data_IF_623409713279
#
_entry.id   IF_623409713279
#
_cell.length_a   1.000
_cell.length_b   1.000
_cell.length_c   1.000
_cell.angle_alpha   90.00
_cell.angle_beta   90.00
_cell.angle_gamma   90.00
#
_symmetry.space_group_name_H-M   'P 1'
#
loop_
_entity.id
_entity.type
_entity.pdbx_description
1 polymer ?
#
# COMPACT_ATOMS: atom_id res chain seq x y z
N UNK A 1 0.63 25.64 -3.09
CA UNK A 1 0.83 24.94 -2.32
C UNK A 1 0.87 24.60 -1.26
N UNK A 2 0.08 23.74 -0.67
CA UNK A 2 0.23 23.56 1.06
C UNK A 2 1.08 22.67 1.38
N UNK A 3 2.27 22.46 2.19
CA UNK A 3 3.23 21.72 2.74
C UNK A 3 2.44 21.33 3.62
N UNK A 4 1.62 19.47 3.62
CA UNK A 4 1.42 19.31 4.60
C UNK A 4 2.12 19.00 5.62
N UNK A 5 2.24 19.48 6.93
CA UNK A 5 3.16 19.64 7.93
C UNK A 5 3.27 18.33 8.42
N UNK A 6 4.18 17.68 8.05
CA UNK A 6 4.42 16.09 8.55
C UNK A 6 4.82 15.39 9.92
N UNK A 7 4.77 16.60 10.36
CA UNK A 7 4.99 16.56 12.05
C UNK A 7 3.72 16.69 13.16
N UNK A 8 2.88 17.06 12.25
CA UNK A 8 1.79 17.67 12.96
C UNK A 8 0.99 15.97 12.73
N UNK A 9 1.02 15.73 13.71
CA UNK A 9 -0.13 13.85 14.69
C UNK A 9 -1.45 14.63 14.38
N UNK A 10 -2.20 15.42 14.55
CA UNK A 10 -3.36 15.60 14.93
C UNK A 10 -4.20 14.91 13.41
N UNK A 11 -5.26 14.37 13.77
CA UNK A 11 -5.88 14.15 13.41
C UNK A 11 -6.90 14.48 12.19
N UNK A 12 -6.94 14.38 10.44
CA UNK A 12 -7.50 14.87 10.05
C UNK A 12 -8.62 15.02 9.91
N UNK A 13 -9.81 16.08 9.89
CA UNK A 13 -11.08 16.02 9.53
C UNK A 13 -11.34 14.96 8.80
N UNK A 14 -12.91 14.17 9.10
CA UNK A 14 -13.81 13.67 8.32
C UNK A 14 -13.52 13.59 6.54
N UNK A 15 -13.99 15.14 6.72
CA UNK A 15 -13.70 15.51 5.16
C UNK A 15 -12.69 15.61 4.41
N UNK A 16 -11.03 15.29 5.01
CA UNK A 16 -10.03 14.91 4.67
C UNK A 16 -9.96 13.39 3.86
N UNK A 17 -9.87 13.23 2.32
CA UNK A 17 -10.50 12.01 1.69
C UNK A 17 -9.45 12.27 0.70
N UNK A 18 -7.92 12.37 0.21
CA UNK A 18 -7.11 12.60 -0.60
C UNK A 18 -7.25 11.48 -1.48
N UNK A 19 -7.41 11.61 -3.10
CA UNK A 19 -7.54 10.66 -3.79
C UNK A 19 -6.31 10.21 -4.16
N UNK A 20 -5.46 10.32 -4.28
CA UNK A 20 -3.83 10.10 -4.63
C UNK A 20 -2.95 10.11 -3.37
N UNK A 21 -2.10 9.12 -3.48
CA UNK A 21 -1.01 9.21 -2.74
C UNK A 21 0.89 8.14 -3.87
N UNK A 22 1.40 9.33 -3.48
CA UNK A 22 2.28 9.31 -4.47
C UNK A 22 3.50 7.62 -3.77
N UNK A 23 3.53 6.69 -4.35
CA UNK A 23 5.21 6.29 -3.60
C UNK A 23 6.07 6.51 -4.56
N UNK A 24 7.61 7.44 -3.92
CA UNK A 24 8.65 7.62 -4.48
C UNK A 24 9.47 6.23 -3.82
N UNK A 25 9.43 5.71 -5.16
CA UNK A 25 10.29 4.79 -4.58
C UNK A 25 11.93 4.92 -5.33
N UNK A 26 12.79 4.09 -5.00
CA UNK A 26 14.41 3.81 -5.35
C UNK A 26 14.35 3.07 -6.86
N UNK A 27 13.15 2.22 -7.41
CA UNK A 27 12.85 2.40 -8.57
C UNK A 27 12.24 3.65 -9.62
N UNK A 28 11.24 4.65 -8.78
CA UNK A 28 10.80 5.67 -9.54
C UNK A 28 9.10 5.42 -8.85
N UNK A 29 8.77 6.65 -9.66
CA UNK A 29 7.22 6.70 -8.70
C UNK A 29 5.75 5.75 -9.32
N UNK A 30 5.37 5.85 -8.33
CA UNK A 30 4.16 5.33 -8.69
C UNK A 30 3.09 6.14 -7.61
N UNK A 31 1.91 5.84 -8.11
CA UNK A 31 0.70 6.87 -7.88
C UNK A 31 -0.30 5.95 -8.01
N UNK A 32 -0.91 5.84 -6.60
CA UNK A 32 -1.90 5.21 -5.90
C UNK A 32 -3.44 6.36 -5.86
N UNK A 33 -3.98 5.41 -6.98
CA UNK A 33 -5.74 5.90 -6.51
C UNK A 33 -6.58 5.13 -5.22
N UNK A 34 -7.29 5.95 -3.93
CA UNK A 34 -8.05 5.28 -3.28
C UNK A 34 -9.08 5.47 -3.09
N UNK A 35 -9.85 4.09 -2.75
CA UNK A 35 -11.38 3.61 -2.92
C UNK A 35 -11.98 4.03 -1.67
N UNK A 36 -11.99 5.24 -1.47
CA UNK A 36 -12.67 6.15 -0.21
C UNK A 36 -14.45 5.63 0.10
N UNK A 37 -15.26 4.85 -1.27
CA UNK A 37 -16.05 4.87 -1.31
C UNK A 37 -16.53 3.62 -1.06
N UNK A 38 -15.38 2.98 -1.07
CA UNK A 38 -15.86 1.43 -0.61
C UNK A 38 -14.74 0.35 0.85
N UNK A 39 -13.98 1.30 0.76
CA UNK A 39 -13.16 0.89 2.08
C UNK A 39 -12.39 1.94 3.04
N UNK A 40 -13.67 3.00 2.99
CA UNK A 40 -13.27 4.08 3.77
C UNK A 40 -12.19 4.44 4.81
N UNK A 41 -12.46 3.24 5.99
CA UNK A 41 -11.43 3.35 6.93
C UNK A 41 -9.90 2.80 6.67
N UNK A 42 -9.55 1.90 5.61
CA UNK A 42 -8.41 1.20 5.63
C UNK A 42 -8.01 2.31 4.45
N UNK A 43 -8.79 3.16 3.58
CA UNK A 43 -8.16 4.64 2.91
C UNK A 43 -7.70 5.53 3.86
N UNK A 44 -8.11 5.79 4.53
CA UNK A 44 -8.11 6.76 5.80
C UNK A 44 -6.92 6.27 6.56
N UNK A 45 -6.67 5.07 6.84
CA UNK A 45 -5.21 4.30 7.47
C UNK A 45 -3.99 4.78 6.24
N UNK A 46 -4.42 4.24 4.55
CA UNK A 46 -2.79 4.53 4.23
C UNK A 46 -2.76 5.75 4.13
N UNK A 47 -3.74 6.45 3.81
CA UNK A 47 -3.24 8.08 3.55
C UNK A 47 -3.05 8.90 4.98
N UNK A 48 -3.04 8.46 6.28
CA UNK A 48 -3.02 9.25 7.41
C UNK A 48 -1.49 8.65 7.99
N UNK A 49 -0.97 7.33 7.41
CA UNK A 49 0.76 6.77 7.67
C UNK A 49 1.28 7.54 6.72
N UNK A 50 0.76 7.68 5.57
CA UNK A 50 1.94 8.34 3.90
C UNK A 50 1.86 10.03 4.60
N UNK A 51 0.96 10.21 5.15
CA UNK A 51 1.21 12.13 5.50
C UNK A 51 1.80 11.98 6.67
N UNK A 52 1.62 11.00 7.99
CA UNK A 52 2.88 11.19 8.72
C UNK A 52 4.21 10.68 8.60
N UNK A 53 4.85 10.17 7.33
CA UNK A 53 5.97 9.61 6.66
C UNK A 53 6.10 8.27 7.21
N UNK A 54 5.15 7.63 7.95
CA UNK A 54 5.29 6.25 8.36
C UNK A 54 5.94 5.37 7.34
N UNK A 55 5.69 5.43 6.01
CA UNK A 55 5.69 4.64 4.89
C UNK A 55 7.67 4.99 4.77
N UNK A 56 7.99 6.04 4.64
CA UNK A 56 9.29 6.45 4.43
C UNK A 56 10.32 5.79 4.74
N UNK A 57 11.65 5.29 4.08
CA UNK A 57 12.66 4.60 4.55
C UNK A 57 12.03 2.66 4.07
N UNK A 58 11.10 2.63 3.98
CA UNK A 58 10.57 1.25 4.15
C UNK A 58 10.60 0.55 3.32
N UNK A 59 10.52 -1.02 3.16
CA UNK A 59 11.11 -1.05 1.97
C UNK A 59 9.92 -2.73 1.57
N UNK A 60 10.03 -2.69 0.02
CA UNK A 60 8.98 -3.96 -0.63
C UNK A 60 9.75 -5.26 -0.47
N UNK A 61 9.59 -5.51 0.84
CA UNK A 61 10.10 -6.79 1.88
C UNK A 61 10.20 -7.76 0.76
N UNK A 62 9.01 -7.98 0.05
CA UNK A 62 8.25 -9.70 -0.61
C UNK A 62 8.09 -8.76 -2.24
N UNK A 63 8.11 -9.99 -3.03
CA UNK A 63 8.46 -9.56 -4.18
C UNK A 63 7.98 -11.32 -4.92
N UNK A 64 6.64 -11.50 -5.36
CA UNK A 64 5.81 -12.57 -5.85
C UNK A 64 5.69 -12.57 -7.39
N UNK A 65 7.12 -13.34 -8.11
CA UNK A 65 6.91 -12.93 -9.67
C UNK A 65 5.17 -13.64 -9.78
N UNK A 66 4.81 -12.48 -11.06
CA UNK A 66 3.10 -12.88 -11.85
C UNK A 66 2.47 -12.84 -10.39
N UNK A 67 2.33 -12.30 -8.89
CA UNK A 67 1.64 -12.35 -8.27
C UNK A 67 1.25 -10.76 -7.29
N UNK A 68 2.10 -10.66 -6.29
CA UNK A 68 2.63 -9.12 -6.11
C UNK A 68 3.80 -8.60 -5.60
N UNK A 69 4.05 -7.48 -5.10
CA UNK A 69 4.49 -6.61 -4.73
C UNK A 69 4.18 -6.46 -2.91
N UNK A 70 4.84 -6.65 -1.79
CA UNK A 70 4.10 -6.89 -0.69
C UNK A 70 4.98 -5.71 0.20
N UNK A 71 4.97 -4.34 0.30
CA UNK A 71 5.51 -3.32 1.84
C UNK A 71 5.10 -3.03 2.52
N UNK A 72 5.14 -1.95 3.29
CA UNK A 72 4.58 -1.16 4.26
C UNK A 72 5.07 -1.79 5.49
N UNK A 73 5.85 -2.76 6.12
CA UNK A 73 6.47 -3.24 7.17
C UNK A 73 7.60 -1.86 7.87
N UNK A 74 7.73 -1.54 8.80
CA UNK A 74 8.94 -0.68 8.71
C UNK A 74 9.90 -1.25 9.56
N UNK A 75 9.86 -2.81 9.63
CA UNK A 75 10.75 -3.62 10.19
C UNK A 75 11.46 -4.23 9.24
N UNK A 76 10.92 -4.11 8.32
CA UNK A 76 11.29 -5.12 7.04
C UNK A 76 11.50 -6.69 7.00
N UNK A 77 10.61 -6.83 8.23
CA UNK A 77 10.62 -8.76 8.23
C UNK A 77 9.45 -9.35 7.75
N UNK A 78 8.26 -8.63 7.28
CA UNK A 78 6.93 -8.89 7.27
C UNK A 78 6.39 -9.52 8.57
N UNK A 79 7.01 -9.17 9.51
CA UNK A 79 6.04 -9.35 10.76
C UNK A 79 5.69 -8.06 11.43
N UNK A 80 6.13 -6.88 11.15
CA UNK A 80 5.85 -5.18 12.05
C UNK A 80 4.91 -4.76 10.96
N UNK A 81 4.53 -3.45 11.69
CA UNK A 81 3.62 -2.42 11.20
C UNK A 81 2.01 -2.56 11.91
N UNK A 82 1.83 -1.27 12.18
CA UNK A 82 0.52 -1.17 12.91
C UNK A 82 -0.58 0.02 12.08
N UNK A 83 -1.57 -0.02 12.72
CA UNK A 83 -2.34 0.92 11.80
C UNK A 83 -2.49 2.43 12.82
N UNK A 84 -3.06 3.08 12.50
CA UNK A 84 -3.63 4.18 12.65
C UNK A 84 -4.53 4.19 14.13
N UNK A 85 -5.39 3.20 13.65
CA UNK A 85 -6.09 2.77 14.71
C UNK A 85 -6.05 1.86 16.16
N UNK A 86 -4.53 1.35 16.36
CA UNK A 86 -3.98 0.42 17.08
C UNK A 86 -3.40 -0.69 16.12
N UNK A 87 -3.16 -1.76 16.69
CA UNK A 87 -2.12 -2.77 16.28
C UNK A 87 -2.83 -3.27 14.86
N UNK A 88 -4.34 -3.57 14.86
CA UNK A 88 -5.35 -3.86 13.57
C UNK A 88 -6.33 -3.74 13.57
N UNK A 89 -6.94 -3.28 12.14
CA UNK A 89 -8.64 -3.10 12.01
C UNK A 89 -8.84 -3.96 11.74
N UNK A 90 -10.75 -3.62 11.41
CA UNK A 90 -11.66 -4.46 10.76
C UNK A 90 -11.21 -4.78 9.07
N UNK A 91 -11.68 -5.71 8.31
CA UNK A 91 -11.98 -6.02 6.78
C UNK A 91 -12.84 -4.66 6.56
N UNK A 92 -12.83 -4.11 5.60
CA UNK A 92 -13.84 -3.78 4.73
C UNK A 92 -13.90 -4.67 3.05
N UNK A 93 -13.81 -5.81 3.11
CA UNK A 93 -14.55 -6.74 2.08
C UNK A 93 -15.48 -6.43 1.45
N UNK A 94 -15.90 -6.21 0.04
CA UNK A 94 -17.01 -5.93 -0.62
C UNK A 94 -17.12 -6.89 -2.00
N UNK A 95 -17.96 -7.84 -2.13
CA UNK A 95 -18.47 -8.41 -3.83
C UNK A 95 -18.57 -7.71 -4.96
N UNK A 96 -18.47 -6.14 -4.80
CA UNK A 96 -18.15 -5.21 -6.07
C UNK A 96 -16.46 -5.38 -6.22
N UNK A 97 -15.79 -5.92 -5.40
CA UNK A 97 -13.99 -5.31 -6.00
C UNK A 97 -13.50 -7.27 -5.76
N UNK A 98 -12.62 -7.04 -6.92
CA UNK A 98 -12.04 -8.83 -6.64
C UNK A 98 -10.62 -8.31 -7.62
N UNK A 99 -9.69 -8.81 -7.31
CA UNK A 99 -8.22 -9.09 -7.57
C UNK A 99 -8.20 -9.19 -9.63
N UNK A 100 -8.93 -8.55 -9.97
CA UNK A 100 -9.00 -8.88 -11.16
C UNK A 100 -7.70 -8.66 -12.48
N UNK A 101 -6.43 -7.95 -11.87
CA UNK A 101 -5.25 -7.75 -12.80
C UNK A 101 -4.44 -7.31 -12.26
N UNK A 102 -3.27 -7.00 -12.86
CA UNK A 102 -2.38 -6.00 -12.50
C UNK A 102 -2.75 -4.74 -11.83
N UNK A 103 -2.08 -4.00 -10.72
CA UNK A 103 -1.95 -2.67 -9.95
C UNK A 103 -3.10 -2.17 -9.18
N UNK A 104 -3.51 -3.36 -8.54
CA UNK A 104 -4.85 -3.46 -7.70
C UNK A 104 -4.01 -3.61 -6.46
N UNK A 105 -4.52 -2.35 -5.12
CA UNK A 105 -3.90 -1.87 -3.84
C UNK A 105 -4.96 -2.59 -2.83
N UNK A 106 -4.14 -3.62 -1.97
CA UNK A 106 -4.91 -4.53 -1.57
C UNK A 106 -3.88 -4.38 0.12
N UNK A 107 -4.60 -4.63 1.14
CA UNK A 107 -4.44 -4.86 2.42
C UNK A 107 -3.60 -6.14 2.40
N UNK A 108 -1.90 -6.58 3.04
CA UNK A 108 -1.80 -7.83 4.25
C UNK A 108 -2.76 -7.86 5.41
N UNK A 109 -2.23 -9.38 5.45
CA UNK A 109 -3.13 -9.27 6.88
C UNK A 109 -2.59 -11.21 7.49
N UNK A 110 -2.79 -11.31 8.30
CA UNK A 110 -2.64 -12.23 8.83
C UNK A 110 -3.61 -13.77 8.96
N UNK A 111 -5.32 -13.39 8.59
CA UNK A 111 -6.22 -13.67 9.11
C UNK A 111 -7.29 -12.61 9.03
N UNK A 112 -8.44 -12.69 9.07
CA UNK A 112 -9.88 -12.08 9.45
C UNK A 112 -9.16 -10.77 10.15
N UNK A 113 -9.72 -9.31 9.86
CA UNK A 113 -9.69 -8.62 10.85
C UNK A 113 -8.09 -7.91 11.73
N UNK A 114 -6.97 -8.32 10.65
CA UNK A 114 -6.17 -8.40 11.19
C UNK A 114 -5.16 -7.23 9.95
N UNK A 115 -5.73 -6.15 9.44
CA UNK A 115 -5.01 -5.56 8.99
C UNK A 115 -4.25 -4.01 9.73
N UNK A 116 -3.05 -4.08 9.38
CA UNK A 116 -2.24 -2.98 10.05
C UNK A 116 -1.68 -1.89 8.94
N UNK A 117 -0.37 -2.38 8.93
CA UNK A 117 -0.18 -0.96 7.79
C UNK A 117 0.71 -1.37 6.64
N UNK A 118 1.38 -3.08 6.62
CA UNK A 118 1.43 -3.80 5.44
C UNK A 118 -0.08 -3.91 4.01
N UNK A 119 0.83 -3.43 2.88
CA UNK A 119 -0.15 -3.82 1.77
C UNK A 119 0.75 -4.45 0.70
N UNK A 120 -0.44 -4.76 -0.33
CA UNK A 120 0.38 -5.36 -1.73
C UNK A 120 0.05 -4.62 -2.80
N UNK A 121 0.52 -4.99 -3.96
CA UNK A 121 -0.01 -4.50 -5.39
C UNK A 121 -0.19 -5.70 -5.79
N UNK A 122 -1.00 -5.95 -6.42
CA UNK A 122 -1.11 -6.98 -7.20
C UNK A 122 0.09 -7.03 -8.73
N UNK A 123 0.57 -8.04 -9.28
CA UNK A 123 1.42 -8.21 -10.58
C UNK A 123 1.16 -8.52 -11.72
N UNK A 124 -0.90 -9.39 -11.59
CA UNK A 124 -1.86 -10.13 -12.21
C UNK A 124 -2.69 -10.49 -11.41
N UNK A 125 -3.89 -10.87 -12.13
CA UNK A 125 -5.18 -11.56 -12.10
C UNK A 125 -4.66 -11.99 -10.34
N UNK A 126 -5.55 -11.53 -9.54
CA UNK A 126 -4.75 -13.01 -7.90
C UNK A 126 -6.17 -13.47 -7.43
N UNK A 127 -7.00 -13.48 -8.03
CA UNK A 127 -8.87 -14.23 -7.92
C UNK A 127 -8.36 -15.01 -6.44
N UNK A 128 -7.53 -15.91 -6.09
CA UNK A 128 -7.54 -16.61 -5.02
C UNK A 128 -7.30 -15.57 -3.50
N UNK A 129 -7.29 -14.16 -3.48
CA UNK A 129 -7.27 -13.37 -2.47
C UNK A 129 -8.37 -12.80 -2.64
N UNK A 130 -9.15 -13.06 -2.88
CA UNK A 130 -10.91 -12.52 -3.17
C UNK A 130 -10.99 -12.85 -1.94
N UNK A 131 -12.52 -11.98 -1.25
CA UNK A 131 -13.00 -12.45 -0.19
C UNK A 131 -12.13 -12.04 1.37
N UNK A 132 -10.37 -12.23 0.95
CA UNK A 132 -9.68 -12.67 1.90
C UNK A 132 -9.14 -11.33 2.20
N UNK A 133 -9.02 -10.24 1.17
CA UNK A 133 -8.13 -9.05 1.71
C UNK A 133 -9.43 -7.66 1.11
N UNK A 134 -8.99 -6.62 1.92
CA UNK A 134 -9.37 -5.90 1.79
C UNK A 134 -8.66 -5.41 0.65
N UNK A 135 -9.70 -4.99 -0.58
CA UNK A 135 -8.98 -4.21 -2.14
C UNK A 135 -9.27 -2.54 -0.99
N UNK A 136 -8.50 -1.49 -2.07
CA UNK A 136 -8.71 -0.01 -0.72
C UNK A 136 -8.44 0.76 -2.26
N UNK A 137 -7.86 0.63 -3.36
CA UNK A 137 -7.46 1.40 -4.51
C UNK A 137 -6.61 0.77 -5.91
N UNK A 138 -5.87 1.23 -6.74
CA UNK A 138 -5.26 0.62 -7.69
C UNK A 138 -4.17 1.40 -8.04
N UNK A 139 -3.57 1.10 -8.86
CA UNK A 139 -1.99 2.02 -9.32
C UNK A 139 -3.09 2.68 -10.23
N UNK A 140 -2.63 3.98 -10.01
CA UNK A 140 -3.18 4.85 -11.35
C UNK A 140 -2.13 5.20 -12.35
N UNK A 141 -0.63 5.92 -11.90
CA UNK A 141 0.46 5.70 -12.69
C UNK A 141 1.51 5.41 -12.27
N UNK A 142 2.47 5.14 -13.39
CA UNK A 142 4.00 4.11 -12.85
C UNK A 142 3.92 2.65 -12.89
N UNK A 143 3.01 1.78 -14.36
CA UNK A 143 2.59 0.96 -14.53
C UNK A 143 3.97 0.27 -14.89
N UNK A 144 4.79 1.41 -15.21
CA UNK A 144 6.22 0.61 -16.01
C UNK A 144 7.33 0.53 -14.47
N UNK A 145 7.18 1.24 -13.86
CA UNK A 145 8.44 1.31 -12.55
C UNK A 145 7.57 -0.05 -11.74
N UNK A 146 6.34 -0.77 -12.00
CA UNK A 146 5.47 -1.65 -10.80
C UNK A 146 6.37 -3.29 -11.92
N UNK A 147 6.39 -3.22 -13.27
CA UNK A 147 7.10 -3.90 -13.81
C UNK A 147 8.19 -3.96 -13.61
N UNK A 148 8.98 -2.93 -13.80
CA UNK A 148 10.64 -3.13 -12.89
C UNK A 148 10.48 -3.62 -11.85
N UNK A 149 9.98 -3.38 -10.85
CA UNK A 149 9.66 -4.43 -9.49
C UNK A 149 10.02 -5.69 -9.78
N UNK A 150 8.65 -5.92 -10.56
CA UNK A 150 8.32 -6.93 -10.89
C UNK A 150 9.36 -8.09 -11.13
N UNK A 151 10.41 -7.74 -12.01
CA UNK A 151 11.75 -8.56 -12.77
C UNK A 151 12.69 -8.28 -11.93
N UNK A 152 13.11 -7.63 -10.70
CA UNK A 152 14.34 -8.21 -9.71
C UNK A 152 14.46 -9.45 -9.56
N UNK A 153 15.69 -9.40 -9.15
CA UNK A 153 16.11 -10.82 -8.62
C UNK A 153 15.51 -11.08 -6.84
N UNK A 154 15.37 -12.04 -6.76
CA UNK A 154 14.89 -11.93 -5.16
C UNK A 154 15.56 -13.64 -4.73
N UNK A 155 15.54 -13.71 -3.42
CA UNK A 155 15.92 -15.04 -2.78
C UNK A 155 14.83 -16.04 -2.94
N UNK A 156 15.22 -17.39 -2.20
CA UNK A 156 14.09 -18.03 -2.27
C UNK A 156 13.22 -17.87 -1.13
N UNK A 157 12.81 -17.07 -0.26
CA UNK A 157 12.30 -16.42 0.24
C UNK A 157 11.12 -15.39 -0.29
N UNK A 158 11.38 -15.10 -1.63
CA UNK A 158 10.87 -13.96 -2.32
C UNK A 158 10.97 -12.73 -1.84
N UNK A 159 11.89 -12.68 -0.89
CA UNK A 159 13.04 -11.33 -0.89
C UNK A 159 13.75 -10.65 -1.86
N UNK A 160 13.38 -9.50 -1.93
CA UNK A 160 14.51 -8.89 -3.12
C UNK A 160 16.02 -8.60 -2.90
N UNK A 161 17.03 -9.08 -3.15
CA UNK A 161 18.27 -9.48 -3.38
C UNK A 161 18.91 -8.11 -2.57
N UNK A 162 18.60 -7.05 -3.75
CA UNK A 162 19.02 -5.78 -3.43
C UNK A 162 17.68 -5.02 -3.35
N UNK A 163 17.77 -4.04 -2.27
CA UNK A 163 16.22 -3.29 -1.59
C UNK A 163 15.88 -2.52 -2.35
N UNK A 164 14.37 -3.19 -2.60
CA UNK A 164 13.96 -1.91 -3.00
C UNK A 164 13.16 -0.84 -1.58
N UNK A 165 13.05 0.52 -2.01
CA UNK A 165 12.83 1.39 -1.01
C UNK A 165 11.99 2.21 -1.07
N UNK A 166 11.09 2.43 -1.00
CA UNK A 166 9.89 3.56 -0.27
C UNK A 166 10.57 5.08 -0.05
N UNK A 167 11.45 5.32 -0.96
CA UNK A 167 12.25 6.44 -0.40
C UNK A 167 11.12 7.75 0.46
N UNK A 168 9.96 8.18 -0.26
CA UNK A 168 8.90 8.67 0.36
C UNK A 168 7.47 8.38 0.21
N UNK A 169 6.93 8.69 0.84
CA UNK A 169 5.13 8.44 0.37
C UNK A 169 4.37 9.31 1.18
N UNK A 170 3.89 10.37 -0.08
CA UNK A 170 3.16 11.54 0.24
C UNK A 170 1.68 11.71 -0.61
N UNK A 171 1.25 12.54 0.49
CA UNK A 171 -0.68 12.84 -0.38
C UNK A 171 -0.22 13.71 -1.70
N UNK A 172 -0.81 13.37 -2.85
CA UNK A 172 -0.62 14.22 -3.74
C UNK A 172 -2.03 14.33 -4.18
N UNK A 173 -2.28 15.90 -4.55
CA UNK A 173 -3.31 16.52 -4.02
C UNK A 173 -4.25 16.84 -5.99
N UNK A 174 -3.56 16.63 -6.73
CA UNK A 174 -3.57 16.58 -8.16
C UNK A 174 -2.80 16.33 -8.93
N UNK A 175 -3.39 15.75 -10.27
CA UNK A 175 -2.37 14.93 -11.06
C UNK A 175 -1.21 16.22 -11.61
#
# INVERSE_FOLDING_TARGET
>A
MHLVNTNDLSIPSDDWKPSFVTLDTSMGKMIVELYWDHAPNTCRNFAELARRGYYNSTKFHRVVKDFIVQGGDPTGTGRGGASIYGKYFNDEITPLLKHTGAGILSMANAGPNTNGSQFFITLAPTQSLDKLHTIFGRLHSGINILQKISMIQTTDNDRPIDDITILRAYITETE
#
